data_IF_815093364495
#
_entry.id   IF_815093364495
#
_cell.length_a   1.000
_cell.length_b   1.000
_cell.length_c   1.000
_cell.angle_alpha   90.00
_cell.angle_beta   90.00
_cell.angle_gamma   90.00
#
_symmetry.space_group_name_H-M   'P 1'
#
loop_
_entity.id
_entity.type
_entity.pdbx_description
1 polymer ?
#
# COMPACT_ATOMS: atom_id res chain seq x y z
N UNK A 1 21.86 33.29 -3.16
CA UNK A 1 22.69 32.43 -3.76
C UNK A 1 23.61 31.55 -3.64
N UNK A 2 23.67 30.54 -3.57
CA UNK A 2 24.44 29.17 -3.23
C UNK A 2 25.56 29.09 -4.09
N UNK A 3 26.88 29.43 -3.53
CA UNK A 3 28.51 29.59 -4.40
C UNK A 3 28.00 28.25 -5.26
N UNK A 4 29.08 28.43 -6.33
CA UNK A 4 28.75 27.50 -7.37
C UNK A 4 29.68 26.39 -6.93
N UNK A 5 30.88 26.29 -6.46
CA UNK A 5 31.05 24.91 -5.69
C UNK A 5 30.57 24.20 -4.98
N UNK A 6 29.97 24.92 -4.14
CA UNK A 6 29.26 24.32 -2.74
C UNK A 6 27.45 23.50 -3.86
N UNK A 7 27.30 24.15 -4.91
CA UNK A 7 26.32 23.33 -6.05
C UNK A 7 27.02 22.11 -6.66
N UNK A 8 28.47 22.63 -7.61
CA UNK A 8 29.19 21.20 -7.96
C UNK A 8 28.99 19.76 -6.96
N UNK A 9 29.61 20.06 -5.34
CA UNK A 9 29.77 19.26 -4.43
C UNK A 9 28.44 18.32 -4.14
N UNK A 10 27.16 19.65 -4.00
CA UNK A 10 26.03 18.69 -3.80
C UNK A 10 25.73 18.22 -4.81
N UNK A 11 25.85 18.22 -6.02
CA UNK A 11 25.38 17.48 -7.63
C UNK A 11 26.55 16.08 -7.56
N UNK A 12 27.85 16.24 -7.07
CA UNK A 12 28.63 14.93 -7.27
C UNK A 12 28.07 14.37 -5.81
N UNK A 13 27.36 14.79 -4.58
CA UNK A 13 26.90 13.85 -3.77
C UNK A 13 25.90 13.26 -4.00
N UNK A 14 25.01 13.79 -4.73
CA UNK A 14 23.50 13.34 -5.21
C UNK A 14 23.66 12.08 -5.91
N UNK A 15 24.77 12.44 -7.18
CA UNK A 15 24.83 11.42 -8.08
C UNK A 15 25.66 10.44 -7.57
N UNK A 16 26.52 10.17 -6.52
CA UNK A 16 27.58 9.24 -5.64
C UNK A 16 26.16 8.24 -5.37
N UNK A 17 25.15 9.21 -4.39
CA UNK A 17 24.29 8.63 -3.65
C UNK A 17 23.00 7.73 -4.40
N UNK A 18 22.70 8.35 -5.50
CA UNK A 18 21.97 7.91 -6.70
C UNK A 18 22.62 6.46 -7.50
N UNK A 19 23.90 6.72 -7.41
CA UNK A 19 24.93 5.67 -8.02
C UNK A 19 24.71 4.06 -6.82
N UNK A 20 24.86 4.56 -5.65
CA UNK A 20 24.86 3.75 -4.58
C UNK A 20 23.40 2.66 -4.73
N UNK A 21 22.30 3.54 -4.74
CA UNK A 21 21.34 2.99 -4.50
C UNK A 21 20.19 2.29 -5.92
N UNK A 22 20.61 2.70 -7.05
CA UNK A 22 20.70 2.24 -8.29
C UNK A 22 21.63 0.73 -8.55
N UNK A 23 23.01 1.29 -8.10
CA UNK A 23 23.91 -0.42 -8.54
C UNK A 23 23.09 -1.51 -7.86
N UNK A 24 22.55 -1.71 -7.00
CA UNK A 24 22.20 -3.20 -6.67
C UNK A 24 20.99 -3.71 -7.44
N UNK A 25 20.44 -2.69 -7.71
CA UNK A 25 18.68 -3.09 -8.85
C UNK A 25 19.28 -3.26 -10.57
N UNK A 26 20.67 -2.43 -10.97
CA UNK A 26 21.00 -2.84 -12.12
C UNK A 26 21.79 -4.01 -11.61
N UNK A 27 22.50 -4.67 -10.81
CA UNK A 27 23.23 -5.62 -10.43
C UNK A 27 22.64 -6.96 -10.56
N UNK A 28 21.40 -6.99 -9.94
CA UNK A 28 19.96 -7.55 -9.73
C UNK A 28 19.61 -7.71 -11.52
N UNK A 29 19.59 -7.09 -12.43
CA UNK A 29 18.90 -7.31 -13.85
C UNK A 29 20.01 -8.36 -14.40
N UNK A 30 21.45 -7.75 -14.12
CA UNK A 30 22.24 -8.64 -14.73
C UNK A 30 22.92 -9.90 -13.79
N UNK A 31 22.39 -10.55 -13.00
CA UNK A 31 22.28 -11.28 -12.21
C UNK A 31 21.10 -12.52 -12.98
N UNK A 32 19.69 -11.45 -13.34
CA UNK A 32 19.01 -12.56 -14.17
C UNK A 32 19.34 -13.43 -14.94
N UNK A 33 20.46 -12.59 -15.69
CA UNK A 33 21.30 -13.56 -16.94
C UNK A 33 21.79 -14.08 -17.41
N UNK A 34 22.58 -14.86 -15.47
CA UNK A 34 23.19 -16.11 -15.22
C UNK A 34 22.93 -17.08 -14.76
N UNK A 35 23.12 -18.14 -15.12
CA UNK A 35 22.79 -19.06 -14.60
C UNK A 35 23.40 -19.44 -12.75
N UNK A 36 22.74 -20.54 -12.14
CA UNK A 36 23.02 -20.21 -10.80
C UNK A 36 24.45 -20.60 -10.37
N UNK A 37 24.79 -21.85 -11.46
CA UNK A 37 26.45 -22.18 -11.06
C UNK A 37 27.13 -21.10 -11.44
N UNK A 38 26.80 -19.93 -12.32
CA UNK A 38 28.16 -19.17 -12.79
C UNK A 38 27.50 -17.72 -11.14
N UNK A 39 26.38 -17.36 -10.76
CA UNK A 39 25.86 -16.93 -9.55
C UNK A 39 26.90 -17.02 -8.00
N UNK A 40 26.92 -18.72 -8.52
CA UNK A 40 27.19 -19.45 -7.05
C UNK A 40 29.05 -19.72 -6.83
N UNK A 41 29.52 -19.11 -8.17
CA UNK A 41 31.05 -18.99 -8.48
C UNK A 41 31.84 -18.19 -8.80
N UNK A 42 31.49 -17.04 -9.37
CA UNK A 42 31.54 -15.85 -8.94
C UNK A 42 30.79 -14.26 -9.22
N UNK A 43 29.79 -14.39 -7.62
CA UNK A 43 28.52 -13.30 -7.81
C UNK A 43 28.79 -11.87 -8.81
N UNK A 44 30.36 -11.73 -8.63
CA UNK A 44 30.55 -10.32 -9.06
C UNK A 44 30.96 -9.57 -9.96
N UNK A 45 31.07 -10.83 -10.70
CA UNK A 45 31.64 -10.91 -12.51
C UNK A 45 30.26 -10.30 -13.45
N UNK A 46 30.89 -10.22 -14.77
CA UNK A 46 30.17 -9.81 -15.42
C UNK A 46 28.96 -11.33 -15.98
N UNK A 47 28.14 -11.27 -16.82
CA UNK A 47 27.38 -12.62 -17.47
C UNK A 47 28.75 -12.79 -18.28
N UNK A 48 28.95 -14.08 -18.57
CA UNK A 48 29.90 -14.98 -19.80
C UNK A 48 28.97 -14.66 -21.01
N UNK A 49 27.83 -14.75 -20.86
CA UNK A 49 26.70 -14.95 -21.62
C UNK A 49 25.45 -14.27 -21.22
N UNK A 50 24.53 -14.00 -22.36
CA UNK A 50 23.13 -13.25 -21.78
C UNK A 50 22.14 -14.85 -21.64
N UNK A 51 21.89 -15.28 -21.25
CA UNK A 51 20.90 -16.51 -20.84
C UNK A 51 19.59 -16.03 -20.58
N UNK A 52 18.64 -16.51 -20.97
CA UNK A 52 17.25 -16.29 -20.86
C UNK A 52 16.40 -17.67 -20.48
N UNK A 53 17.24 -18.61 -20.02
CA UNK A 53 16.69 -19.40 -19.51
C UNK A 53 15.76 -19.36 -17.90
N UNK A 54 16.19 -18.27 -17.33
CA UNK A 54 16.13 -17.91 -16.05
C UNK A 54 14.34 -17.71 -16.07
N UNK A 55 14.21 -16.63 -17.67
CA UNK A 55 12.81 -15.93 -17.55
C UNK A 55 11.83 -17.04 -18.33
N UNK A 56 12.61 -17.91 -19.41
CA UNK A 56 11.70 -19.06 -19.49
C UNK A 56 11.54 -19.93 -18.52
N UNK A 57 12.10 -20.54 -18.24
CA UNK A 57 11.41 -21.02 -16.52
C UNK A 57 10.47 -20.69 -15.92
N UNK A 58 11.04 -19.33 -15.29
CA UNK A 58 9.89 -18.76 -14.54
C UNK A 58 8.46 -18.33 -15.31
N UNK A 59 8.49 -17.95 -16.49
CA UNK A 59 7.18 -17.94 -17.35
C UNK A 59 6.30 -19.67 -17.33
N UNK A 60 7.15 -19.95 -17.75
CA UNK A 60 6.96 -21.91 -17.58
C UNK A 60 5.86 -22.45 -16.10
N UNK A 61 6.91 -21.97 -15.27
CA UNK A 61 6.51 -22.52 -13.83
C UNK A 61 5.63 -21.98 -13.11
N UNK A 62 5.37 -20.43 -13.28
CA UNK A 62 3.90 -19.46 -12.84
C UNK A 62 3.12 -19.05 -14.39
N UNK A 63 2.18 -19.01 -13.90
CA UNK A 63 1.08 -18.37 -14.83
C UNK A 63 0.69 -16.98 -14.30
N UNK A 64 2.05 -15.95 -14.70
CA UNK A 64 1.80 -14.12 -14.80
C UNK A 64 0.52 -13.88 -14.65
N UNK A 65 0.26 -13.71 -15.81
CA UNK A 65 -1.36 -12.96 -16.21
C UNK A 65 -2.54 -13.51 -15.12
N UNK A 66 -2.16 -14.27 -13.95
CA UNK A 66 -3.36 -14.82 -13.63
C UNK A 66 -2.84 -14.29 -11.54
N UNK A 67 -1.67 -13.99 -11.48
CA UNK A 67 -0.97 -13.60 -10.48
C UNK A 67 -1.15 -11.84 -10.65
N UNK A 68 -1.18 -11.69 -11.50
CA UNK A 68 -1.27 -9.95 -11.42
C UNK A 68 -2.72 -9.77 -11.35
N UNK A 69 -3.40 -10.61 -12.32
CA UNK A 69 -5.03 -10.53 -12.17
C UNK A 69 -5.31 -10.54 -10.09
N UNK A 70 -4.89 -11.78 -9.95
CA UNK A 70 -5.49 -11.55 -8.70
C UNK A 70 -4.78 -10.55 -7.47
N UNK A 71 -3.49 -9.89 -7.67
CA UNK A 71 -3.02 -9.13 -7.38
C UNK A 71 -3.88 -7.32 -7.29
N UNK A 72 -4.31 -7.45 -8.38
CA UNK A 72 -5.11 -6.54 -9.09
C UNK A 72 -6.37 -6.61 -8.41
N UNK A 73 -7.37 -7.39 -7.97
CA UNK A 73 -8.37 -7.70 -7.72
C UNK A 73 -8.34 -7.64 -6.19
N UNK A 74 -7.57 -8.20 -5.33
CA UNK A 74 -7.28 -7.57 -3.73
C UNK A 74 -7.06 -6.40 -3.67
N UNK A 75 -6.35 -5.71 -4.41
CA UNK A 75 -5.77 -4.59 -4.04
C UNK A 75 -6.97 -3.57 -4.48
N UNK A 76 -7.65 -3.76 -5.76
CA UNK A 76 -8.52 -2.55 -6.21
C UNK A 76 -9.33 -2.56 -4.79
N UNK A 77 -10.18 -3.78 -4.58
CA UNK A 77 -10.91 -3.80 -3.71
C UNK A 77 -11.03 -3.81 -1.96
N UNK A 78 -9.39 -3.97 -1.44
CA UNK A 78 -8.90 -3.57 -0.42
C UNK A 78 -9.07 -2.06 0.03
N UNK A 79 -8.24 -1.40 -1.64
CA UNK A 79 -7.80 -0.08 -1.57
C UNK A 79 -9.56 0.86 -1.55
N UNK A 80 -10.58 0.20 -2.25
CA UNK A 80 -12.18 0.88 -2.85
C UNK A 80 -12.75 0.83 -1.26
N UNK A 81 -12.30 -0.50 -0.54
CA UNK A 81 -13.03 -0.49 0.66
C UNK A 81 -12.60 0.45 1.87
N UNK A 82 -11.58 0.34 2.01
CA UNK A 82 -10.60 1.16 2.45
C UNK A 82 -10.70 2.71 3.03
N UNK A 83 -11.06 3.16 1.79
CA UNK A 83 -11.15 4.31 1.42
C UNK A 83 -12.37 4.92 2.12
N UNK A 84 -13.63 4.23 1.62
CA UNK A 84 -14.81 4.29 2.03
C UNK A 84 -15.12 4.40 3.55
N UNK A 85 -14.22 3.56 4.07
CA UNK A 85 -14.54 3.14 5.80
C UNK A 85 -13.73 4.64 6.06
N UNK A 86 -12.21 4.56 5.84
CA UNK A 86 -11.48 5.89 6.03
C UNK A 86 -12.32 7.34 5.78
N UNK A 87 -12.57 7.78 4.75
CA UNK A 87 -13.34 8.91 4.06
C UNK A 87 -14.23 9.15 4.97
N UNK A 88 -15.79 8.34 5.09
CA UNK A 88 -16.51 8.19 6.00
C UNK A 88 -16.58 8.87 7.31
N UNK A 89 -15.35 8.19 7.98
CA UNK A 89 -14.60 8.41 9.39
C UNK A 89 -14.02 9.52 9.52
N UNK A 90 -13.53 10.06 8.51
CA UNK A 90 -12.37 11.13 9.04
C UNK A 90 -13.18 12.35 8.84
N UNK A 91 -14.28 12.69 7.85
CA UNK A 91 -15.62 13.32 7.47
C UNK A 91 -15.85 14.12 9.05
N UNK A 92 -16.82 12.45 9.28
CA UNK A 92 -17.41 12.33 10.55
C UNK A 92 -16.35 12.88 11.92
N UNK A 93 -15.32 12.50 12.15
CA UNK A 93 -14.69 12.96 12.97
C UNK A 93 -13.69 14.77 12.77
N UNK A 94 -13.55 15.10 11.52
CA UNK A 94 -13.15 17.01 11.12
C UNK A 94 -14.22 17.11 11.12
N UNK A 95 -15.28 17.72 10.67
CA UNK A 95 -16.30 18.52 10.28
C UNK A 95 -17.68 18.03 10.90
N UNK A 96 -17.80 16.87 11.48
CA UNK A 96 -19.65 16.99 12.38
C UNK A 96 -19.04 17.40 13.77
N UNK A 97 -20.14 17.83 14.32
CA UNK A 97 -20.46 18.07 15.69
C UNK A 97 -21.25 16.94 16.66
N UNK A 98 -20.16 16.91 17.64
CA UNK A 98 -20.99 15.83 18.42
C UNK A 98 -21.35 16.20 19.50
N UNK A 99 -22.47 15.75 19.63
CA UNK A 99 -23.27 15.95 20.87
C UNK A 99 -22.95 16.27 22.48
N UNK A 100 -21.83 15.03 22.64
CA UNK A 100 -20.92 14.63 23.42
C UNK A 100 -19.14 15.24 22.97
N UNK A 101 -18.32 16.01 23.48
CA UNK A 101 -17.23 15.61 23.04
C UNK A 101 -16.20 14.54 23.19
N UNK A 102 -16.16 14.14 24.55
CA UNK A 102 -15.46 13.04 24.70
C UNK A 102 -15.80 11.67 23.74
N UNK A 103 -17.29 12.02 23.00
CA UNK A 103 -17.64 10.33 22.43
C UNK A 103 -16.65 10.60 20.80
N UNK A 104 -16.46 11.67 20.55
CA UNK A 104 -15.51 12.43 19.00
C UNK A 104 -13.95 11.75 19.58
N UNK A 105 -13.72 12.09 20.79
CA UNK A 105 -11.93 11.83 20.61
C UNK A 105 -11.81 10.34 21.05
N UNK A 106 -12.86 9.63 21.75
CA UNK A 106 -12.61 8.55 22.33
C UNK A 106 -13.08 7.84 20.65
N UNK A 107 -13.75 8.08 19.76
CA UNK A 107 -13.60 7.18 18.04
C UNK A 107 -12.73 7.72 17.51
N UNK A 108 -12.15 8.47 18.18
CA UNK A 108 -10.83 8.90 16.83
C UNK A 108 -9.75 8.13 17.90
N UNK A 109 -9.47 8.41 18.43
CA UNK A 109 -8.51 7.39 19.49
C UNK A 109 -8.60 5.96 19.05
N UNK A 110 -9.74 5.56 19.17
CA UNK A 110 -10.44 3.86 18.61
C UNK A 110 -9.57 3.89 17.38
N UNK A 111 -10.00 4.91 16.56
CA UNK A 111 -9.73 4.18 15.08
C UNK A 111 -8.37 4.47 15.07
N UNK A 112 -7.32 5.34 15.32
CA UNK A 112 -5.94 4.90 15.57
C UNK A 112 -5.36 4.10 16.26
N UNK A 113 -5.56 4.05 17.64
CA UNK A 113 -4.54 2.54 18.10
C UNK A 113 -4.12 1.49 17.42
N UNK A 114 -5.08 1.28 16.62
CA UNK A 114 -4.20 0.11 15.23
C UNK A 114 -2.90 0.33 14.50
N UNK A 115 -2.95 1.79 14.72
CA UNK A 115 -1.25 2.41 14.66
C UNK A 115 -0.30 1.04 15.61
N UNK A 116 -0.87 1.16 16.57
CA UNK A 116 0.21 0.91 18.31
C UNK A 116 0.65 -0.73 17.73
N UNK A 117 -0.90 -1.37 17.10
CA UNK A 117 -0.52 -2.71 17.01
C UNK A 117 0.17 -3.12 15.94
N UNK A 118 1.44 -3.94 15.83
CA UNK A 118 2.19 -5.17 15.18
C UNK A 118 0.96 -5.79 13.72
N UNK A 119 1.27 -5.68 12.67
CA UNK A 119 0.07 -6.58 11.79
C UNK A 119 0.81 -8.11 11.93
N UNK A 120 1.99 -8.16 12.41
CA UNK A 120 2.38 -9.17 12.69
C UNK A 120 1.72 -9.98 13.85
N UNK A 121 1.53 -9.51 14.97
CA UNK A 121 1.16 -9.75 15.94
C UNK A 121 -0.78 -10.54 15.48
N UNK A 122 -1.35 -9.82 14.66
CA UNK A 122 -2.71 -9.66 14.21
C UNK A 122 -2.62 -11.33 13.09
N UNK A 123 -1.51 -11.79 12.62
CA UNK A 123 -1.76 -12.39 11.73
C UNK A 123 -2.20 -13.88 12.07
N UNK A 124 -2.09 -14.64 13.41
CA UNK A 124 -2.77 -15.58 13.68
C UNK A 124 -4.00 -15.40 13.77
N UNK A 125 -4.29 -14.27 14.98
CA UNK A 125 -5.73 -14.25 15.34
C UNK A 125 -7.13 -14.02 13.83
N UNK A 126 -6.25 -12.99 12.97
CA UNK A 126 -7.12 -12.50 11.79
C UNK A 126 -7.35 -13.89 10.99
N UNK A 127 -6.12 -14.93 10.66
CA UNK A 127 -6.46 -15.78 10.19
C UNK A 127 -7.18 -16.95 10.46
N UNK A 128 -7.62 -16.80 11.74
CA UNK A 128 -9.06 -17.48 12.76
C UNK A 128 -10.11 -17.10 12.70
N UNK A 129 -10.47 -15.75 12.48
CA UNK A 129 -11.50 -15.44 12.19
C UNK A 129 -11.94 -15.30 10.57
N UNK A 130 -10.96 -15.24 9.62
CA UNK A 130 -11.18 -15.81 8.36
C UNK A 130 -11.85 -17.17 8.01
N UNK A 131 -10.97 -18.19 8.97
CA UNK A 131 -11.71 -19.65 8.54
C UNK A 131 -13.17 -19.46 9.00
N UNK A 132 -13.72 -18.94 10.37
CA UNK A 132 -14.37 -19.12 11.08
C UNK A 132 -15.52 -18.45 10.57
N UNK A 133 -15.65 -16.89 9.25
CA UNK A 133 -16.27 -16.70 8.32
C UNK A 133 -16.11 -17.11 7.01
N UNK A 134 -15.60 -18.47 6.88
CA UNK A 134 -15.37 -19.49 5.55
C UNK A 134 -14.67 -18.59 4.46
N UNK A 135 -13.78 -17.51 4.59
CA UNK A 135 -13.04 -16.86 3.56
C UNK A 135 -12.20 -17.06 3.31
N UNK A 136 -11.44 -17.94 1.98
CA UNK A 136 -10.86 -18.49 1.86
C UNK A 136 -10.23 -17.70 0.15
N UNK A 137 -8.67 -18.12 0.01
CA UNK A 137 -7.83 -17.54 -1.40
C UNK A 137 -7.90 -16.29 -0.78
N UNK A 138 -7.84 -15.62 -2.30
CA UNK A 138 -7.35 -13.98 -2.52
C UNK A 138 -8.67 -13.16 -1.47
N UNK A 139 -9.92 -13.93 -1.63
CA UNK A 139 -10.69 -12.74 -0.73
C UNK A 139 -10.52 -12.65 0.99
N UNK A 140 -9.87 -13.63 1.36
CA UNK A 140 -9.30 -14.00 2.82
C UNK A 140 -8.27 -12.57 3.19
N UNK A 141 -7.60 -12.27 1.98
CA UNK A 141 -6.50 -10.99 1.91
C UNK A 141 -7.36 -9.95 1.92
N UNK A 142 -8.74 -9.59 1.70
CA UNK A 142 -9.02 -8.38 0.91
C UNK A 142 -9.77 -7.32 2.70
N UNK A 143 -10.23 -8.13 3.62
CA UNK A 143 -10.21 -7.77 4.91
C UNK A 143 -9.26 -7.21 5.62
N UNK A 144 -8.45 -7.89 5.78
CA UNK A 144 -7.43 -7.92 6.22
C UNK A 144 -6.62 -6.55 5.92
N UNK A 145 -6.38 -6.45 4.68
CA UNK A 145 -5.42 -5.43 3.93
C UNK A 145 -6.32 -4.02 4.10
N UNK A 146 -7.67 -4.20 3.75
CA UNK A 146 -8.41 -2.82 3.96
C UNK A 146 -8.20 -2.40 5.46
N UNK A 147 -8.37 -3.03 6.50
CA UNK A 147 -8.43 -3.29 7.91
C UNK A 147 -6.98 -2.42 8.81
N UNK A 148 -6.32 -3.11 8.03
CA UNK A 148 -4.57 -2.85 8.33
C UNK A 148 -4.64 -1.22 7.65
N UNK A 149 -4.77 -0.18 6.91
CA UNK A 149 -4.70 1.18 6.45
C UNK A 149 -5.38 1.86 6.91
N UNK A 150 -6.76 1.36 7.59
CA UNK A 150 -7.67 2.53 8.08
C UNK A 150 -6.96 3.54 9.16
N UNK A 151 -6.62 2.55 10.24
CA UNK A 151 -5.75 3.86 11.04
C UNK A 151 -4.74 4.97 10.88
N UNK A 152 -4.08 4.75 10.17
CA UNK A 152 -2.86 5.73 9.65
C UNK A 152 -3.88 6.60 8.21
N UNK A 153 -5.07 6.23 7.17
CA UNK A 153 -5.49 6.86 6.75
C UNK A 153 -6.29 7.86 7.42
N UNK A 154 -6.63 7.14 8.35
CA UNK A 154 -7.84 8.39 9.42
C UNK A 154 -7.21 9.52 9.55
N UNK A 155 -5.97 8.86 10.66
CA UNK A 155 -4.95 10.19 11.07
C UNK A 155 -4.89 11.32 9.70
N UNK A 156 -4.17 10.61 8.72
CA UNK A 156 -3.66 11.37 7.71
C UNK A 156 -5.10 12.25 7.06
N UNK A 157 -6.10 11.77 6.94
CA UNK A 157 -7.26 12.37 6.11
C UNK A 157 -7.96 13.52 7.23
N UNK A 158 -7.99 12.78 8.34
CA UNK A 158 -8.49 14.01 9.53
C UNK A 158 -8.02 15.11 9.88
N UNK A 159 -6.61 15.09 9.99
CA UNK A 159 -5.76 15.89 10.14
C UNK A 159 -5.52 17.08 8.44
N UNK A 160 -5.84 16.42 7.13
CA UNK A 160 -6.34 17.11 6.00
C UNK A 160 -7.51 17.97 6.13
N UNK A 161 -8.29 17.57 6.56
CA UNK A 161 -9.45 18.10 6.60
C UNK A 161 -9.78 19.02 7.52
N UNK A 162 -9.24 18.72 8.66
CA UNK A 162 -9.07 19.80 9.56
C UNK A 162 -8.66 21.49 9.10
N UNK A 163 -7.57 21.29 8.14
CA UNK A 163 -6.96 22.30 7.66
C UNK A 163 -7.75 23.01 6.24
N UNK A 164 -9.13 22.29 6.32
CA UNK A 164 -9.74 23.08 4.76
C UNK A 164 -10.31 24.26 5.64
N UNK A 165 -10.82 25.70 5.66
CA UNK A 165 -11.89 26.30 6.20
C UNK A 165 -13.26 25.89 6.14
N UNK A 166 -13.72 26.45 7.42
CA UNK A 166 -15.24 25.80 7.85
C UNK A 166 -16.17 26.60 6.84
N UNK A 167 -15.59 27.67 6.52
CA UNK A 167 -16.36 28.57 5.68
C UNK A 167 -17.05 28.07 4.49
N UNK A 168 -16.55 27.12 3.52
CA UNK A 168 -16.30 26.12 2.64
C UNK A 168 -18.04 25.41 3.28
N UNK A 169 -18.07 24.64 4.32
CA UNK A 169 -19.40 23.78 4.65
C UNK A 169 -20.22 24.81 5.01
N UNK A 170 -20.04 26.27 5.55
CA UNK A 170 -21.58 26.88 5.75
C UNK A 170 -21.87 27.82 4.51
N UNK A 171 -21.03 27.73 3.59
CA UNK A 171 -21.46 28.17 2.18
C UNK A 171 -22.32 27.07 1.76
N UNK A 172 -21.67 26.22 1.75
CA UNK A 172 -22.30 24.43 0.81
C UNK A 172 -24.12 24.55 1.84
N UNK A 173 -24.01 24.69 2.73
CA UNK A 173 -25.25 24.62 3.70
C UNK A 173 -26.17 25.73 3.34
N UNK A 174 -26.15 27.12 3.02
CA UNK A 174 -26.29 28.20 2.74
C UNK A 174 -27.32 28.07 0.96
N UNK A 175 -26.21 26.93 0.15
CA UNK A 175 -26.55 26.50 -0.95
C UNK A 175 -27.81 25.47 -1.11
N UNK A 176 -28.49 24.84 0.50
CA UNK A 176 -29.18 23.97 0.32
C UNK A 176 -28.17 22.54 0.27
N UNK A 177 -27.17 22.17 0.50
CA UNK A 177 -26.43 20.93 0.86
C UNK A 177 -26.69 20.25 1.70
N UNK A 178 -27.54 18.86 1.42
CA UNK A 178 -27.50 17.99 2.68
C UNK A 178 -26.16 17.65 2.73
N UNK A 179 -25.87 16.98 4.21
CA UNK A 179 -25.10 16.22 4.58
C UNK A 179 -24.15 14.98 3.55
N UNK A 180 -25.05 14.45 2.81
CA UNK A 180 -24.09 13.81 1.72
C UNK A 180 -23.77 14.34 0.22
N UNK A 181 -24.39 15.55 -0.05
CA UNK A 181 -23.80 16.22 -0.87
C UNK A 181 -22.93 17.15 -0.72
N UNK A 182 -22.61 17.94 0.75
CA UNK A 182 -21.35 18.45 1.04
C UNK A 182 -20.60 17.52 1.32
N UNK A 183 -20.46 15.97 1.60
CA UNK A 183 -19.28 15.22 1.99
C UNK A 183 -19.14 14.99 0.51
N UNK A 184 -19.75 14.59 -0.90
CA UNK A 184 -19.31 13.96 -2.20
C UNK A 184 -19.34 14.65 -2.65
N UNK A 185 -20.11 16.02 -2.93
CA UNK A 185 -20.22 17.23 -4.14
C UNK A 185 -18.91 18.11 -3.52
N UNK A 186 -18.80 18.34 -2.30
CA UNK A 186 -17.79 19.78 -1.91
C UNK A 186 -16.53 19.12 -1.11
N UNK A 187 -16.44 18.50 -0.21
CA UNK A 187 -15.15 17.70 0.83
C UNK A 187 -14.82 16.74 -0.08
N UNK A 188 -15.34 15.67 -1.32
CA UNK A 188 -14.08 14.62 -1.43
C UNK A 188 -13.19 15.21 -2.83
N UNK A 189 -13.98 16.15 -3.62
CA UNK A 189 -13.00 16.72 -4.25
C UNK A 189 -11.91 17.74 -4.18
N UNK A 190 -11.94 17.93 -2.74
CA UNK A 190 -10.94 18.92 -2.01
C UNK A 190 -10.05 18.02 -1.63
N UNK A 191 -10.49 17.11 -1.23
CA UNK A 191 -9.58 15.70 -0.25
C UNK A 191 -8.74 14.86 -1.10
N UNK A 192 -8.83 15.10 -2.48
CA UNK A 192 -8.56 14.48 -3.83
C UNK A 192 -7.20 14.44 -3.83
N UNK A 193 -6.22 15.20 -3.41
CA UNK A 193 -4.82 14.98 -3.12
C UNK A 193 -4.21 14.71 -2.33
N UNK A 194 -4.71 14.21 -0.65
CA UNK A 194 -4.32 13.22 0.13
C UNK A 194 -5.00 11.96 -0.01
N UNK A 195 -6.46 11.92 -0.57
CA UNK A 195 -6.97 10.61 -1.46
C UNK A 195 -5.77 9.84 -2.01
N UNK A 196 -5.55 10.53 -3.01
CA UNK A 196 -3.88 10.29 -3.91
C UNK A 196 -3.12 9.97 -3.33
N UNK A 197 -2.46 10.58 -2.38
CA UNK A 197 -1.09 10.30 -1.40
C UNK A 197 -1.85 8.97 -0.67
N UNK A 198 -2.75 8.81 -0.34
CA UNK A 198 -3.16 7.24 0.47
C UNK A 198 -3.77 6.05 -0.66
N UNK A 199 -3.73 6.24 -1.73
CA UNK A 199 -4.02 5.36 -2.53
C UNK A 199 -2.79 4.60 -3.03
N UNK A 200 -1.71 5.69 -3.52
CA UNK A 200 -0.46 5.10 -3.83
C UNK A 200 0.55 4.55 -2.92
N UNK A 201 0.12 4.34 -1.10
CA UNK A 201 0.57 4.00 -0.57
C UNK A 201 0.16 3.05 0.06
N UNK A 202 -1.27 2.86 -0.38
CA UNK A 202 -2.24 1.66 0.05
C UNK A 202 -1.95 0.37 -1.19
N UNK A 203 -1.96 0.67 -2.46
CA UNK A 203 -1.60 0.18 -3.20
C UNK A 203 0.24 -0.43 -3.03
N UNK A 204 1.23 0.23 -2.55
CA UNK A 204 2.58 -0.51 -2.51
C UNK A 204 2.80 -1.14 -1.50
N UNK A 205 1.64 -0.94 -0.09
CA UNK A 205 1.56 -1.54 0.36
C UNK A 205 0.93 -2.97 0.20
N UNK A 206 -0.41 -3.29 -0.31
CA UNK A 206 -0.72 -4.03 -0.65
C UNK A 206 0.13 -5.35 -1.78
N UNK A 207 0.52 -4.80 -2.79
CA UNK A 207 1.40 -5.29 -3.68
C UNK A 207 2.45 -5.55 -3.02
N UNK A 208 3.40 -5.22 -2.48
CA UNK A 208 4.56 -5.78 -1.51
C UNK A 208 4.29 -6.99 -0.34
N UNK A 209 3.31 -6.75 -0.08
CA UNK A 209 2.76 -7.65 1.06
C UNK A 209 2.78 -9.21 0.90
N UNK A 210 3.68 -9.73 1.76
CA UNK A 210 3.84 -11.19 1.95
C UNK A 210 3.37 -11.84 2.82
N UNK A 211 3.96 -11.20 4.13
CA UNK A 211 2.94 -12.40 5.18
C UNK A 211 1.71 -12.92 5.64
N UNK A 212 0.86 -12.10 5.15
CA UNK A 212 -0.84 -12.59 5.26
C UNK A 212 -0.89 -12.96 4.00
N UNK A 213 -0.37 -12.85 3.14
CA UNK A 213 -0.20 -13.95 1.80
C UNK A 213 -0.10 -15.08 1.76
N UNK A 214 0.99 -15.40 2.67
CA UNK A 214 2.10 -16.53 2.74
C UNK A 214 1.10 -17.33 3.88
N UNK A 215 0.18 -16.93 4.81
CA UNK A 215 -0.77 -17.65 5.55
C UNK A 215 -1.87 -18.04 5.38
N UNK A 216 -2.33 -16.82 4.19
CA UNK A 216 -3.75 -17.22 3.99
C UNK A 216 -4.09 -17.91 2.33
N UNK A 217 -3.40 -17.81 1.66
CA UNK A 217 -3.32 -18.40 0.15
C UNK A 217 -2.99 -19.88 0.55
N UNK A 218 -3.50 -20.68 0.12
CA UNK A 218 -2.97 -22.26 -0.17
C UNK A 218 -3.07 -22.62 -1.61
N UNK A 219 -3.99 -22.11 -2.32
CA UNK A 219 -4.12 -22.64 -4.00
C UNK A 219 -3.24 -21.72 -4.64
N UNK A 220 -2.14 -22.28 -5.57
CA UNK A 220 -1.38 -21.66 -6.63
C UNK A 220 -2.04 -20.75 -7.32
N UNK A 221 -3.07 -20.99 -7.51
CA UNK A 221 -4.72 -20.11 -8.37
C UNK A 221 -4.88 -18.81 -7.70
N UNK A 222 -5.10 -19.02 -6.35
CA UNK A 222 -4.93 -17.50 -5.62
C UNK A 222 -4.05 -16.94 -5.23
N UNK A 223 -2.69 -17.23 -5.60
CA UNK A 223 -1.42 -16.55 -5.20
C UNK A 223 -1.44 -15.18 -6.02
N UNK A 224 -0.77 -14.56 -4.95
CA UNK A 224 -0.82 -12.85 -5.38
C UNK A 224 0.80 -12.95 -6.31
N UNK A 225 1.28 -11.89 -6.74
CA UNK A 225 2.68 -11.65 -7.40
C UNK A 225 3.59 -11.45 -6.52
N UNK A 226 3.64 -11.02 -5.26
CA UNK A 226 4.96 -11.20 -3.85
C UNK A 226 4.62 -12.54 -3.39
N UNK A 227 3.46 -13.43 -3.55
CA UNK A 227 3.51 -15.37 -3.10
C UNK A 227 3.92 -16.06 -4.25
N UNK A 228 3.69 -15.61 -5.69
CA UNK A 228 4.56 -15.91 -6.75
C UNK A 228 5.93 -15.90 -6.84
N UNK A 229 6.62 -14.57 -6.72
CA UNK A 229 8.15 -14.48 -6.65
C UNK A 229 8.75 -15.45 -5.29
N UNK A 230 8.16 -16.12 -4.33
CA UNK A 230 8.55 -17.13 -3.06
C UNK A 230 8.53 -18.17 -3.83
N UNK A 231 8.18 -18.25 -4.64
CA UNK A 231 8.64 -19.90 -5.68
C UNK A 231 9.89 -20.02 -6.31
N UNK A 232 10.79 -19.26 -6.72
CA UNK A 232 12.03 -18.90 -6.67
C UNK A 232 12.63 -18.86 -5.69
N UNK A 233 12.41 -19.19 -4.38
CA UNK A 233 13.40 -19.55 -3.48
C UNK A 233 13.88 -20.76 -3.26
N UNK A 234 15.11 -20.79 -3.80
CA UNK A 234 15.62 -22.12 -4.01
C UNK A 234 16.02 -22.55 -2.71
#
# INVERSE_FOLDING_TARGET
MVPKRKKIAMYAAMIIITAIVVFPFLWMVLLSFKSSSEIMSNPLAMPKAFNLDNFKHALETLNFPQLYANTFVVCILSVVLELIITFCSSFVIARMEFKHPKAKSLLYGFLILGLSVSPFILLFPVYKINIFFGLRGKWALIFPYAASSISFNTLLLTAYLKQLPTEIDEAAVIDGCNIWQLMVKVILPMAKPVIATIVIFNVLYIWNEYPYASVMLKDVSDYTLSMGASFFKG
#
